data_IF_537853021502
#
_entry.id   IF_537853021502
#
_cell.length_a   1.000
_cell.length_b   1.000
_cell.length_c   1.000
_cell.angle_alpha   90.00
_cell.angle_beta   90.00
_cell.angle_gamma   90.00
#
_symmetry.space_group_name_H-M   'P 1'
#
loop_
_entity.id
_entity.type
_entity.pdbx_description
1 polymer ?
#
# COMPACT_ATOMS: atom_id res chain seq x y z
N UNK A 1 -30.50 20.01 40.73
CA UNK A 1 -30.13 19.69 42.46
C UNK A 1 -30.91 18.37 43.01
N UNK A 2 -29.78 17.59 43.69
CA UNK A 2 -30.42 16.47 44.61
C UNK A 2 -30.88 15.06 43.74
N UNK A 3 -29.87 14.76 43.15
CA UNK A 3 -29.99 13.10 42.55
C UNK A 3 -28.62 13.07 42.33
N UNK A 4 -27.51 12.99 43.14
CA UNK A 4 -26.67 12.54 43.27
C UNK A 4 -26.05 11.85 44.38
N UNK A 5 -25.82 10.90 45.07
CA UNK A 5 -24.78 10.52 45.95
C UNK A 5 -25.17 9.05 46.99
N UNK A 6 -26.33 8.56 47.01
CA UNK A 6 -26.98 7.28 47.24
C UNK A 6 -27.51 6.22 47.26
N UNK A 7 -27.96 6.15 45.45
CA UNK A 7 -28.38 4.80 45.12
C UNK A 7 -28.13 3.91 43.92
N UNK A 8 -26.97 4.64 43.45
CA UNK A 8 -26.62 3.76 42.11
C UNK A 8 -25.96 2.55 42.70
N UNK A 9 -26.82 1.56 43.11
CA UNK A 9 -26.36 -0.04 43.05
C UNK A 9 -26.89 -1.05 41.47
N UNK A 10 -25.24 -0.21 40.98
CA UNK A 10 -25.11 -0.57 39.48
C UNK A 10 -25.06 -2.05 39.48
N UNK A 11 -26.63 -2.50 38.79
CA UNK A 11 -26.75 -3.76 38.71
C UNK A 11 -25.40 -4.40 37.78
N UNK A 12 -24.79 -5.60 38.29
CA UNK A 12 -23.60 -5.47 36.81
C UNK A 12 -24.71 -6.87 35.74
N UNK A 13 -25.12 -7.11 35.63
CA UNK A 13 -26.28 -7.75 35.06
C UNK A 13 -26.74 -6.79 33.54
N UNK A 14 -26.66 -5.84 33.84
CA UNK A 14 -27.45 -5.16 32.17
C UNK A 14 -25.91 -4.09 31.83
N UNK A 15 -24.61 -4.08 31.80
CA UNK A 15 -23.91 -3.02 31.60
C UNK A 15 -24.06 -2.19 30.57
N UNK A 16 -24.47 -3.20 29.65
CA UNK A 16 -23.92 -2.40 28.09
C UNK A 16 -25.08 -1.20 27.79
N UNK A 17 -25.78 -1.28 28.62
CA UNK A 17 -26.99 0.78 28.61
C UNK A 17 -26.75 0.94 29.82
N UNK A 18 -25.92 0.48 30.54
CA UNK A 18 -25.72 1.77 31.84
C UNK A 18 -24.44 2.19 31.66
N UNK A 19 -23.81 1.50 30.93
CA UNK A 19 -22.34 2.64 30.33
C UNK A 19 -22.65 3.45 29.36
N UNK A 20 -23.53 3.46 28.16
CA UNK A 20 -24.17 4.19 27.68
C UNK A 20 -24.77 5.44 27.85
N UNK A 21 -25.16 5.15 29.09
CA UNK A 21 -26.05 6.54 29.43
C UNK A 21 -25.23 6.92 30.52
N UNK A 22 -24.24 6.41 31.10
CA UNK A 22 -22.81 7.01 31.35
C UNK A 22 -22.14 7.90 30.69
N UNK A 23 -22.07 7.56 29.40
CA UNK A 23 -21.07 8.18 28.20
C UNK A 23 -22.16 9.21 27.36
N UNK A 24 -23.68 9.28 27.47
CA UNK A 24 -24.51 10.17 27.13
C UNK A 24 -24.67 11.42 28.23
N UNK A 25 -24.55 11.19 29.62
CA UNK A 25 -24.59 11.92 30.38
C UNK A 25 -23.94 13.37 30.26
N UNK A 26 -22.28 12.31 30.77
CA UNK A 26 -21.38 12.97 29.56
C UNK A 26 -20.67 13.90 28.94
N UNK A 27 -21.82 14.14 28.13
CA UNK A 27 -21.76 14.58 26.57
C UNK A 27 -22.41 16.06 26.86
N UNK A 28 -23.35 16.58 27.92
CA UNK A 28 -24.01 17.25 28.28
C UNK A 28 -23.43 18.48 29.62
N UNK A 29 -22.32 18.48 30.39
CA UNK A 29 -22.11 19.14 31.25
C UNK A 29 -20.77 19.61 31.45
N UNK A 30 -20.37 20.98 31.36
CA UNK A 30 -18.67 21.35 30.77
C UNK A 30 -17.81 21.45 32.37
N UNK A 31 -18.65 21.44 33.90
CA UNK A 31 -18.37 22.03 34.62
C UNK A 31 -17.75 21.04 35.64
N UNK A 32 -17.93 20.07 35.92
CA UNK A 32 -17.65 19.17 37.22
C UNK A 32 -17.10 17.90 37.07
N UNK A 33 -16.32 18.04 36.73
CA UNK A 33 -15.84 16.50 36.16
C UNK A 33 -14.82 15.72 37.04
N UNK A 34 -14.22 16.42 38.48
CA UNK A 34 -13.48 15.21 39.28
C UNK A 34 -13.88 13.81 39.49
N UNK A 35 -14.74 13.22 40.32
CA UNK A 35 -15.78 12.56 41.02
C UNK A 35 -15.99 11.12 39.74
N UNK A 36 -16.79 12.02 38.75
CA UNK A 36 -16.96 11.36 38.25
C UNK A 36 -16.18 10.42 36.61
N UNK A 37 -15.34 10.78 36.76
CA UNK A 37 -14.08 11.06 36.16
C UNK A 37 -13.18 9.11 36.64
N UNK A 38 -13.25 9.49 37.89
CA UNK A 38 -12.85 8.80 38.85
C UNK A 38 -13.63 7.22 38.72
N UNK A 39 -14.89 7.46 38.63
CA UNK A 39 -15.31 6.10 38.32
C UNK A 39 -15.66 5.77 37.27
N UNK A 40 -15.45 6.52 36.49
CA UNK A 40 -15.33 5.71 34.82
C UNK A 40 -14.03 4.74 34.59
N UNK A 41 -12.86 5.68 34.93
CA UNK A 41 -11.57 5.02 35.16
C UNK A 41 -11.73 3.62 35.56
N UNK A 42 -12.24 3.92 36.88
CA UNK A 42 -12.62 2.76 37.97
C UNK A 42 -13.06 1.49 37.13
N UNK A 43 -13.82 2.02 36.42
CA UNK A 43 -14.90 0.77 35.69
C UNK A 43 -14.18 0.10 33.91
N UNK A 44 -13.14 0.87 33.59
CA UNK A 44 -12.71 0.78 32.74
C UNK A 44 -11.03 0.00 33.27
N UNK A 45 -10.64 0.04 34.24
CA UNK A 45 -9.54 -0.88 34.92
C UNK A 45 -10.35 -2.13 35.42
N UNK A 46 -11.51 -2.45 35.51
CA UNK A 46 -12.23 -3.69 35.91
C UNK A 46 -12.59 -4.18 34.46
N UNK A 47 -13.04 -3.12 33.37
CA UNK A 47 -13.28 -4.06 32.13
C UNK A 47 -11.97 -4.67 31.40
N UNK A 48 -10.79 -4.11 31.97
CA UNK A 48 -9.64 -4.21 31.74
C UNK A 48 -8.90 -5.61 32.27
N UNK A 49 -8.80 -5.97 33.58
CA UNK A 49 -9.02 -6.93 34.01
C UNK A 49 -9.89 -8.30 33.65
N UNK A 50 -10.71 -8.23 33.03
CA UNK A 50 -11.33 -9.15 32.28
C UNK A 50 -11.69 -8.79 30.82
N UNK A 51 -10.59 -8.67 30.42
CA UNK A 51 -11.46 -8.34 28.87
C UNK A 51 -11.70 -9.45 27.86
N UNK A 52 -11.18 -10.67 28.18
CA UNK A 52 -11.51 -11.73 27.34
C UNK A 52 -13.20 -11.82 27.36
N UNK A 53 -13.92 -11.25 28.38
CA UNK A 53 -15.95 -10.80 28.77
C UNK A 53 -16.20 -10.16 28.09
N UNK A 54 -15.72 -9.29 27.01
CA UNK A 54 -16.19 -8.45 26.50
C UNK A 54 -16.23 -8.43 24.88
N UNK A 55 -17.01 -7.99 24.51
CA UNK A 55 -17.26 -7.49 22.93
C UNK A 55 -15.77 -6.21 22.59
N UNK A 56 -14.93 -6.39 21.57
CA UNK A 56 -13.56 -5.70 21.45
C UNK A 56 -14.32 -4.20 20.83
N UNK A 57 -15.59 -3.89 20.21
CA UNK A 57 -16.60 -3.09 19.76
C UNK A 57 -16.68 -2.39 20.80
N UNK A 58 -17.09 -2.60 22.30
CA UNK A 58 -17.64 -2.18 23.27
C UNK A 58 -16.50 -1.94 23.82
N UNK A 59 -15.35 -2.70 23.96
CA UNK A 59 -14.16 -1.83 24.81
C UNK A 59 -13.34 -0.11 24.04
N UNK A 60 -13.48 -0.65 22.89
CA UNK A 60 -13.38 0.22 21.95
C UNK A 60 -13.85 1.92 21.83
N UNK A 61 -14.85 1.45 22.25
CA UNK A 61 -16.22 2.99 22.28
C UNK A 61 -15.75 3.62 23.66
N UNK A 62 -15.28 2.75 24.70
CA UNK A 62 -14.91 3.60 26.31
C UNK A 62 -14.15 4.16 25.92
N UNK A 63 -12.51 3.50 25.32
CA UNK A 63 -11.60 4.03 25.40
C UNK A 63 -11.66 5.22 24.32
N UNK A 64 -12.30 5.20 23.47
CA UNK A 64 -12.44 6.41 22.55
C UNK A 64 -13.06 7.90 23.35
N UNK A 65 -14.64 7.40 23.72
CA UNK A 65 -14.96 8.45 25.07
C UNK A 65 -14.18 9.06 25.79
N UNK A 66 -13.16 8.01 26.70
CA UNK A 66 -12.08 8.36 27.79
C UNK A 66 -10.95 9.86 26.83
N UNK A 67 -10.46 9.27 25.54
CA UNK A 67 -9.70 9.82 25.12
C UNK A 67 -9.94 11.62 25.04
N UNK A 68 -10.96 11.85 24.91
CA UNK A 68 -10.92 13.68 24.83
C UNK A 68 -11.05 13.94 26.35
N UNK A 69 -10.53 13.37 27.87
CA UNK A 69 -10.03 13.98 28.99
C UNK A 69 -9.11 14.49 28.80
N UNK A 70 -8.34 15.32 28.88
CA UNK A 70 -6.88 15.83 28.36
C UNK A 70 -6.07 16.21 29.87
N UNK A 71 -6.60 16.57 30.43
CA UNK A 71 -5.77 16.78 32.05
C UNK A 71 -5.95 15.68 33.43
N UNK A 72 -6.04 14.41 33.12
CA UNK A 72 -6.11 14.11 33.91
C UNK A 72 -4.91 12.66 33.96
N UNK A 73 -4.05 12.49 34.84
CA UNK A 73 -2.55 11.62 34.90
C UNK A 73 -3.46 10.19 34.71
N UNK A 74 -4.09 9.58 34.97
CA UNK A 74 -4.96 8.55 34.91
C UNK A 74 -5.86 8.28 33.65
N UNK A 75 -6.18 9.85 33.02
CA UNK A 75 -6.19 9.58 31.44
C UNK A 75 -5.57 9.22 30.57
N UNK A 76 -3.84 9.86 31.24
CA UNK A 76 -2.88 9.60 30.39
C UNK A 76 -2.21 8.44 30.15
N UNK A 77 -2.22 7.64 31.71
CA UNK A 77 -1.83 6.12 31.91
C UNK A 77 -3.16 5.34 30.98
N UNK A 78 -4.21 5.76 30.48
CA UNK A 78 -5.27 5.12 29.42
C UNK A 78 -4.92 5.14 28.67
N UNK A 79 -4.38 6.71 28.33
CA UNK A 79 -4.08 6.34 26.33
C UNK A 79 -2.96 6.10 25.99
N UNK A 80 -2.05 5.32 27.65
CA UNK A 80 -0.73 4.54 26.94
C UNK A 80 -1.23 2.95 26.64
N UNK A 81 -2.72 2.65 26.48
CA UNK A 81 -3.63 1.47 25.78
C UNK A 81 -3.77 1.53 24.46
N UNK A 82 -3.46 2.61 23.37
CA UNK A 82 -3.37 2.46 22.07
C UNK A 82 -2.18 1.87 21.85
N UNK A 83 -2.64 1.26 20.96
CA UNK A 83 -1.12 0.35 20.24
C UNK A 83 -0.14 1.06 19.91
N UNK A 84 1.48 0.54 20.62
CA UNK A 84 1.99 1.78 20.72
C UNK A 84 2.68 1.66 18.89
N UNK A 85 2.87 0.49 18.02
CA UNK A 85 3.27 0.28 17.18
C UNK A 85 2.98 1.98 16.13
N UNK A 86 1.19 2.15 16.42
CA UNK A 86 0.72 2.88 15.66
C UNK A 86 1.09 4.68 15.71
N UNK A 87 1.39 4.69 17.77
CA UNK A 87 1.59 6.18 17.27
C UNK A 87 3.12 5.96 17.79
N UNK A 88 4.08 5.19 17.20
CA UNK A 88 5.33 5.54 16.46
C UNK A 88 5.32 5.80 15.05
N UNK A 89 4.52 5.26 14.26
CA UNK A 89 4.26 5.29 13.32
C UNK A 89 3.76 7.04 13.19
N UNK A 90 2.95 7.48 13.83
CA UNK A 90 2.56 9.02 14.06
C UNK A 90 3.48 9.81 14.36
N UNK A 91 4.69 9.62 14.97
CA UNK A 91 5.91 10.12 15.31
C UNK A 91 7.06 10.56 14.30
N UNK A 92 7.11 9.45 13.33
CA UNK A 92 7.84 8.87 12.30
C UNK A 92 7.33 9.44 10.85
N UNK A 93 7.08 10.51 11.06
CA UNK A 93 6.31 11.44 9.85
C UNK A 93 7.19 11.26 9.10
N UNK A 94 6.94 10.69 7.71
CA UNK A 94 7.19 10.95 6.24
C UNK A 94 7.59 12.18 5.70
N UNK A 95 8.94 12.59 5.43
CA UNK A 95 9.31 13.94 5.49
C UNK A 95 9.20 14.44 3.90
N UNK A 96 8.78 13.33 2.98
CA UNK A 96 8.05 13.71 1.88
C UNK A 96 6.36 13.64 1.96
N UNK A 97 5.84 13.44 3.11
CA UNK A 97 4.48 14.29 3.52
C UNK A 97 4.50 15.37 4.12
N UNK A 98 5.35 16.12 4.78
CA UNK A 98 5.77 16.96 5.60
C UNK A 98 6.03 18.26 4.73
N UNK A 99 7.17 17.91 3.73
CA UNK A 99 7.22 18.52 2.31
C UNK A 99 5.95 19.24 1.87
N UNK A 100 5.14 18.08 1.63
CA UNK A 100 4.18 18.42 0.51
C UNK A 100 2.77 19.33 1.27
N UNK A 101 2.54 18.97 2.93
CA UNK A 101 2.07 19.54 3.74
C UNK A 101 2.73 21.33 3.79
N UNK A 102 3.63 21.18 3.78
CA UNK A 102 4.48 22.57 3.57
C UNK A 102 3.76 23.41 2.51
N UNK A 103 4.57 22.37 1.10
CA UNK A 103 3.84 23.23 -0.18
C UNK A 103 2.70 23.32 0.19
N UNK A 104 1.76 22.93 -0.08
CA UNK A 104 0.55 23.06 -0.04
C UNK A 104 0.02 24.56 1.07
N UNK A 105 0.32 24.34 2.34
CA UNK A 105 0.43 25.93 3.32
C UNK A 105 0.77 27.12 2.40
N UNK A 106 2.18 26.62 1.91
CA UNK A 106 2.87 27.73 1.63
C UNK A 106 2.24 28.07 -0.19
N UNK A 107 1.45 27.25 -1.06
CA UNK A 107 0.48 27.28 -2.27
C UNK A 107 -0.53 28.58 -1.45
N UNK A 108 -1.11 28.10 -0.04
CA UNK A 108 -2.10 28.91 -0.12
C UNK A 108 -1.56 30.79 0.45
N UNK A 109 -0.30 30.76 1.04
CA UNK A 109 -0.29 32.24 1.41
C UNK A 109 0.28 32.98 0.12
N UNK A 110 0.72 32.20 -1.22
CA UNK A 110 1.42 33.36 -2.21
C UNK A 110 1.32 32.45 -3.59
N UNK A 111 0.04 32.07 -4.00
CA UNK A 111 -0.28 31.45 -5.04
C UNK A 111 0.76 29.93 -5.42
N UNK A 112 -0.35 29.01 -5.80
CA UNK A 112 0.46 27.65 -5.97
C UNK A 112 1.02 27.93 -7.10
N UNK A 113 0.90 28.43 -8.37
CA UNK A 113 1.91 29.36 -9.31
C UNK A 113 3.51 29.37 -8.92
N UNK A 114 3.53 29.63 -7.59
CA UNK A 114 4.73 30.59 -7.01
C UNK A 114 5.49 29.34 -6.23
N UNK A 115 4.88 28.33 -5.91
CA UNK A 115 5.66 27.12 -5.47
C UNK A 115 5.81 25.60 -6.35
N UNK A 116 7.36 25.64 -6.56
CA UNK A 116 7.17 24.44 -6.91
C UNK A 116 7.74 23.07 -6.39
N UNK A 117 6.51 22.18 -6.22
CA UNK A 117 6.67 21.34 -5.42
C UNK A 117 7.05 20.03 -6.00
N UNK A 118 8.43 19.47 -5.82
CA UNK A 118 8.14 18.10 -5.77
C UNK A 118 8.48 17.27 -5.07
N UNK A 119 7.65 17.17 -4.07
CA UNK A 119 7.95 16.23 -2.85
C UNK A 119 7.12 14.94 -3.14
N UNK A 120 5.61 14.82 -3.82
CA UNK A 120 4.90 13.88 -4.08
C UNK A 120 4.54 13.32 -5.66
N UNK A 121 5.10 12.46 -5.68
CA UNK A 121 5.27 11.99 -7.44
C UNK A 121 3.66 11.96 -7.94
N UNK A 122 2.90 12.99 -8.06
CA UNK A 122 1.77 13.09 -8.95
C UNK A 122 1.67 12.94 -10.31
N UNK A 123 0.93 12.19 -11.15
CA UNK A 123 1.28 12.77 -12.43
C UNK A 123 0.72 13.90 -13.11
N UNK A 124 1.62 14.06 -13.90
CA UNK A 124 1.46 15.90 -14.29
C UNK A 124 1.26 16.23 -15.30
N UNK A 125 0.65 14.87 -16.04
CA UNK A 125 -0.18 14.79 -17.79
C UNK A 125 -1.86 13.92 -17.62
N UNK A 126 -2.84 14.62 -18.84
CA UNK A 126 -3.80 13.92 -17.78
C UNK A 126 -4.28 12.95 -18.72
N UNK A 127 -5.36 12.16 -18.16
CA UNK A 127 -5.80 10.99 -18.61
C UNK A 127 -6.22 11.04 -19.70
N UNK A 128 -5.76 9.76 -20.22
CA UNK A 128 -6.32 9.32 -21.60
C UNK A 128 -7.37 9.98 -21.88
N UNK A 129 -7.96 10.69 -23.20
CA UNK A 129 -9.53 10.90 -23.64
C UNK A 129 -10.28 9.80 -23.68
N UNK A 130 -9.59 8.83 -24.33
CA UNK A 130 -10.81 7.26 -24.25
C UNK A 130 -10.93 7.09 -22.96
N UNK A 131 -10.06 7.09 -21.68
CA UNK A 131 -10.79 6.62 -20.57
C UNK A 131 -12.00 7.54 -20.02
N UNK A 132 -12.30 8.59 -20.28
CA UNK A 132 -13.08 9.72 -20.08
C UNK A 132 -14.64 9.08 -20.77
N UNK A 133 -13.80 9.47 -22.56
CA UNK A 133 -15.18 8.67 -23.56
C UNK A 133 -16.06 7.43 -22.79
N UNK A 134 -14.91 6.24 -22.47
CA UNK A 134 -15.67 5.19 -22.02
C UNK A 134 -16.37 5.42 -20.84
N UNK A 135 -15.88 6.23 -19.76
CA UNK A 135 -16.94 6.66 -18.53
C UNK A 135 -17.89 6.92 -18.84
N UNK A 136 -18.25 7.99 -19.70
CA UNK A 136 -19.46 8.62 -20.26
C UNK A 136 -20.34 7.68 -20.93
N UNK A 137 -19.51 6.42 -21.75
CA UNK A 137 -20.30 5.98 -22.61
C UNK A 137 -21.30 4.91 -21.36
N UNK A 138 -20.14 4.11 -20.38
CA UNK A 138 -20.74 3.34 -19.52
C UNK A 138 -21.90 3.82 -18.93
N UNK A 139 -22.03 5.11 -18.27
CA UNK A 139 -22.61 5.88 -17.23
C UNK A 139 -23.82 5.58 -18.25
N UNK A 140 -23.98 6.12 -19.42
CA UNK A 140 -25.24 6.21 -20.38
C UNK A 140 -25.92 5.02 -20.73
N UNK A 141 -25.29 3.76 -21.16
CA UNK A 141 -25.62 2.88 -21.77
C UNK A 141 -25.99 1.65 -20.76
N UNK A 142 -25.42 1.01 -20.05
CA UNK A 142 -24.99 0.01 -19.18
C UNK A 142 -26.06 0.03 -18.28
N UNK A 143 -26.42 -0.84 -17.59
CA UNK A 143 -27.38 -1.12 -16.22
C UNK A 143 -26.78 -0.33 -15.41
N UNK A 144 -27.35 0.44 -14.58
CA UNK A 144 -27.17 0.92 -13.12
C UNK A 144 -26.82 -0.53 -12.32
N UNK A 145 -27.21 -1.10 -12.00
CA UNK A 145 -27.27 -2.65 -11.17
C UNK A 145 -25.50 -2.87 -11.41
N UNK A 146 -25.51 -3.19 -12.77
CA UNK A 146 -23.93 -3.89 -13.18
C UNK A 146 -23.05 -3.07 -13.01
N UNK A 147 -23.21 -1.32 -12.92
CA UNK A 147 -22.16 -0.56 -13.12
C UNK A 147 -21.59 -0.39 -11.34
N UNK A 148 -23.04 -0.70 -10.81
CA UNK A 148 -22.47 0.04 -8.94
C UNK A 148 -22.85 -1.15 -8.15
N UNK A 149 -23.24 -2.42 -8.27
CA UNK A 149 -23.23 -3.73 -7.76
C UNK A 149 -21.99 -4.01 -7.44
N UNK A 150 -21.50 -4.91 -6.06
CA UNK A 150 -20.64 -5.72 -5.92
C UNK A 150 -19.90 -6.35 -6.71
N UNK A 151 -18.46 -6.44 -6.85
CA UNK A 151 -17.31 -6.92 -7.67
C UNK A 151 -17.60 -8.58 -6.92
N UNK A 152 -17.23 -9.48 -7.94
CA UNK A 152 -16.92 -10.94 -6.88
C UNK A 152 -15.35 -10.65 -6.06
N UNK A 153 -15.32 -10.99 -5.09
CA UNK A 153 -14.16 -10.72 -4.33
C UNK A 153 -12.80 -11.13 -4.71
N UNK A 154 -12.04 -11.17 -5.49
CA UNK A 154 -11.31 -11.07 -6.79
C UNK A 154 -11.35 -9.93 -7.53
N UNK A 155 -12.04 -9.49 -7.90
CA UNK A 155 -12.58 -8.59 -8.76
C UNK A 155 -13.14 -9.35 -10.05
N UNK A 156 -13.41 -8.10 -10.89
CA UNK A 156 -14.94 -8.52 -11.87
C UNK A 156 -14.36 -9.49 -12.74
N UNK A 157 -14.93 -10.26 -13.05
CA UNK A 157 -14.41 -11.08 -13.83
C UNK A 157 -13.50 -11.20 -15.07
N UNK A 158 -14.61 -10.32 -15.99
CA UNK A 158 -14.49 -10.26 -17.29
C UNK A 158 -13.19 -9.24 -17.34
N UNK A 159 -12.89 -8.59 -16.15
CA UNK A 159 -11.81 -7.12 -15.76
C UNK A 159 -10.31 -8.09 -15.55
N UNK A 160 -10.61 -9.39 -15.38
CA UNK A 160 -8.97 -10.13 -14.46
C UNK A 160 -9.54 -11.00 -16.27
N UNK A 161 -9.91 -11.24 -16.73
CA UNK A 161 -10.18 -11.93 -18.22
C UNK A 161 -9.11 -10.73 -19.02
N UNK A 162 -9.53 -9.63 -19.36
CA UNK A 162 -9.13 -8.59 -20.13
C UNK A 162 -7.36 -8.49 -19.91
N UNK A 163 -7.36 -8.40 -18.32
CA UNK A 163 -6.15 -7.69 -17.71
C UNK A 163 -5.08 -9.28 -18.40
N UNK A 164 -5.77 -10.37 -17.89
CA UNK A 164 -4.71 -11.40 -18.60
C UNK A 164 -4.33 -11.97 -20.11
N UNK A 165 -5.34 -11.19 -21.34
CA UNK A 165 -5.11 -11.48 -22.19
C UNK A 165 -4.22 -10.11 -22.97
N UNK A 166 -4.36 -8.97 -22.32
CA UNK A 166 -3.49 -8.07 -22.60
C UNK A 166 -1.82 -8.51 -21.81
N UNK A 167 -1.93 -8.77 -20.56
CA UNK A 167 -0.26 -9.55 -20.25
C UNK A 167 0.13 -10.29 -21.02
N UNK A 168 -0.72 -11.30 -21.30
CA UNK A 168 -0.40 -12.85 -22.33
C UNK A 168 -0.06 -12.14 -23.90
N UNK A 169 -0.69 -11.02 -24.54
CA UNK A 169 -0.42 -10.67 -25.85
C UNK A 169 0.97 -9.65 -25.77
N UNK A 170 1.38 -9.06 -24.53
CA UNK A 170 2.26 -7.87 -23.95
C UNK A 170 3.70 -8.97 -23.91
N UNK A 171 3.77 -9.96 -23.50
CA UNK A 171 4.56 -10.69 -22.74
C UNK A 171 4.66 -12.46 -23.28
N UNK A 172 3.70 -12.17 -23.66
CA UNK A 172 4.14 -14.18 -24.33
C UNK A 172 3.55 -14.92 -23.51
N UNK A 173 3.36 -14.51 -22.37
CA UNK A 173 2.75 -15.58 -20.77
C UNK A 173 1.93 -15.97 -20.93
N UNK A 174 1.46 -17.31 -20.60
CA UNK A 174 -0.07 -17.18 -20.63
C UNK A 174 -0.85 -17.43 -19.56
N UNK A 175 -1.08 -16.19 -19.36
CA UNK A 175 -1.61 -15.40 -18.20
C UNK A 175 -3.11 -15.85 -18.44
N UNK A 176 -3.95 -16.64 -17.71
CA UNK A 176 -5.73 -16.54 -17.04
C UNK A 176 -5.80 -15.66 -15.86
N UNK A 177 -7.16 -15.35 -16.46
CA UNK A 177 -8.01 -14.85 -14.78
C UNK A 177 -7.75 -15.50 -13.62
N UNK A 178 -7.80 -16.28 -13.92
CA UNK A 178 -7.12 -17.31 -12.33
C UNK A 178 -6.18 -17.05 -11.79
N UNK A 179 -4.78 -16.20 -12.57
CA UNK A 179 -3.83 -15.76 -12.14
C UNK A 179 -3.75 -14.04 -11.72
N UNK A 180 -4.93 -13.90 -11.90
CA UNK A 180 -4.94 -12.35 -11.77
C UNK A 180 -6.20 -11.80 -10.65
N UNK A 181 -5.41 -11.05 -9.31
CA UNK A 181 -6.24 -10.42 -8.51
C UNK A 181 -6.33 -8.54 -8.25
N UNK A 182 -7.68 -8.04 -8.65
CA UNK A 182 -8.37 -6.82 -8.92
C UNK A 182 -7.37 -6.05 -7.42
N UNK A 183 -6.96 -5.03 -7.81
CA UNK A 183 -6.41 -4.44 -6.18
C UNK A 183 -6.51 -2.86 -6.07
N UNK A 184 -6.62 -2.16 -4.86
CA UNK A 184 -6.61 -0.68 -4.66
C UNK A 184 -5.07 -0.19 -5.26
N UNK A 185 -4.88 -0.12 -6.11
CA UNK A 185 -3.70 0.23 -6.66
C UNK A 185 -2.56 -0.76 -6.43
N UNK A 186 -1.24 -0.48 -6.29
CA UNK A 186 0.33 -1.62 -6.62
C UNK A 186 0.22 -1.47 -4.82
N UNK A 187 -0.41 -0.51 -4.22
CA UNK A 187 -0.35 -0.61 -2.11
C UNK A 187 -1.16 -1.65 -1.96
N UNK A 188 -2.06 -1.48 -2.88
CA UNK A 188 -3.06 -3.14 -2.09
C UNK A 188 -2.45 -4.36 -2.44
N UNK A 189 -1.92 -4.17 -3.64
CA UNK A 189 -0.84 -5.76 -4.11
C UNK A 189 -0.12 -6.07 -3.48
N UNK A 190 0.88 -4.97 -3.02
CA UNK A 190 1.92 -5.53 -1.89
C UNK A 190 1.46 -5.85 -0.90
N UNK A 191 0.47 -5.26 -0.26
CA UNK A 191 -0.07 -5.75 1.00
C UNK A 191 -1.02 -7.04 1.31
N UNK A 192 -1.24 -7.61 -0.37
CA UNK A 192 -1.34 -8.78 -0.01
C UNK A 192 -0.37 -10.01 -0.52
N UNK A 193 0.43 -9.58 -1.47
CA UNK A 193 1.58 -10.09 -2.11
C UNK A 193 2.70 -10.44 -0.71
N UNK A 194 3.03 -9.55 0.30
CA UNK A 194 3.38 -9.62 1.61
C UNK A 194 2.34 -10.95 2.79
N UNK A 195 1.45 -10.73 2.88
CA UNK A 195 1.06 -11.51 3.34
C UNK A 195 0.75 -12.98 2.80
N UNK A 196 0.47 -13.43 1.65
CA UNK A 196 0.87 -14.49 1.09
C UNK A 196 1.75 -15.48 0.95
N UNK A 197 3.32 -14.07 1.27
CA UNK A 197 4.28 -15.54 0.93
C UNK A 197 4.88 -15.40 2.34
N UNK A 198 4.78 -14.66 3.68
CA UNK A 198 5.55 -14.51 4.83
C UNK A 198 4.73 -14.48 6.37
N UNK A 199 5.28 -14.98 7.06
CA UNK A 199 4.92 -15.27 8.44
C UNK A 199 5.41 -14.13 9.53
N UNK A 200 5.03 -14.18 10.36
CA UNK A 200 6.18 -13.62 11.87
C UNK A 200 7.40 -13.81 11.72
N UNK A 201 8.13 -12.91 11.64
CA UNK A 201 9.44 -13.09 11.55
C UNK A 201 9.97 -13.17 10.55
N UNK A 202 9.83 -13.51 9.44
CA UNK A 202 9.90 -14.14 8.36
C UNK A 202 10.96 -12.59 7.52
N UNK A 203 11.70 -12.59 6.80
CA UNK A 203 12.26 -11.60 6.06
C UNK A 203 12.21 -11.11 4.59
N UNK A 204 11.74 -10.30 4.45
CA UNK A 204 12.12 -9.75 3.26
C UNK A 204 12.70 -8.85 2.99
N UNK A 205 13.65 -9.17 1.54
CA UNK A 205 15.11 -7.83 1.09
C UNK A 205 14.53 -7.21 0.12
N UNK A 206 14.86 -6.07 0.02
CA UNK A 206 14.69 -5.04 -0.87
C UNK A 206 15.81 -4.24 -0.94
N UNK A 207 15.76 -3.10 -2.37
CA UNK A 207 17.92 -2.66 -2.66
C UNK A 207 16.90 -1.16 -2.28
N UNK A 208 18.41 -0.23 -1.55
CA UNK A 208 18.30 0.69 -1.94
C UNK A 208 18.73 1.77 -2.86
N UNK A 209 18.53 2.73 -3.17
CA UNK A 209 17.47 3.27 -2.95
C UNK A 209 15.83 2.58 -2.85
N UNK A 210 14.57 2.72 -1.48
CA UNK A 210 13.55 2.26 -2.29
C UNK A 210 12.75 3.29 -1.56
N UNK A 211 11.11 2.88 -2.28
CA UNK A 211 9.70 3.47 -1.84
C UNK A 211 9.48 3.40 -0.17
N UNK A 212 9.22 4.29 1.10
CA UNK A 212 9.69 4.11 2.38
C UNK A 212 8.56 3.49 2.74
N UNK A 213 7.70 4.00 2.11
CA UNK A 213 5.89 2.63 2.37
C UNK A 213 6.53 1.33 2.31
N UNK A 214 7.36 0.85 1.57
CA UNK A 214 8.06 -0.63 2.05
C UNK A 214 7.50 -0.86 3.75
N UNK A 215 8.45 -0.18 4.01
CA UNK A 215 8.01 -0.73 5.80
C UNK A 215 6.94 -0.66 6.11
N UNK A 216 5.99 0.12 6.45
CA UNK A 216 4.57 -0.04 7.16
C UNK A 216 4.06 -0.92 6.64
N UNK A 217 4.07 -1.34 5.20
CA UNK A 217 3.59 -2.44 4.34
C UNK A 217 3.61 -3.95 5.24
N UNK A 218 5.51 -4.21 4.91
CA UNK A 218 5.75 -5.29 5.58
C UNK A 218 6.01 -5.02 7.30
N UNK A 219 6.02 -4.05 7.94
CA UNK A 219 5.68 -4.44 9.57
C UNK A 219 4.24 -4.57 10.20
N UNK A 220 3.45 -4.64 9.20
CA UNK A 220 1.71 -4.66 9.63
C UNK A 220 1.81 -6.57 8.86
N UNK A 221 2.75 -7.11 8.44
CA UNK A 221 2.45 -8.30 8.56
C UNK A 221 2.97 -9.13 9.51
N UNK A 222 3.85 -8.54 10.00
CA UNK A 222 4.77 -9.30 11.15
C UNK A 222 6.70 -9.75 11.00
N UNK A 223 6.40 -9.74 9.31
CA UNK A 223 7.75 -9.72 8.34
C UNK A 223 8.63 -8.70 8.77
N UNK A 224 9.59 -8.51 8.48
CA UNK A 224 10.58 -7.52 8.54
C UNK A 224 11.52 -7.41 7.38
N UNK A 225 11.04 -6.03 7.05
CA UNK A 225 12.29 -5.52 5.85
C UNK A 225 13.42 -5.18 6.25
N UNK A 226 14.73 -5.68 5.33
CA UNK A 226 15.80 -5.46 5.65
C UNK A 226 16.30 -4.76 4.34
N UNK A 227 17.16 -4.12 4.01
CA UNK A 227 17.33 -3.61 2.46
C UNK A 227 18.98 -3.45 2.76
N UNK A 228 19.07 -4.08 1.73
CA UNK A 228 20.36 -3.91 0.75
C UNK A 228 21.20 -2.62 0.34
N UNK A 229 22.17 -2.52 0.90
CA UNK A 229 23.01 -1.49 0.54
C UNK A 229 23.22 -1.21 -0.89
N UNK A 230 23.04 0.30 -0.91
CA UNK A 230 22.74 0.58 -2.94
C UNK A 230 24.19 0.35 -3.59
N UNK A 231 24.74 0.30 -4.78
CA UNK A 231 25.29 0.16 -5.87
C UNK A 231 25.12 1.95 -6.01
N UNK A 232 26.00 2.80 -5.65
CA UNK A 232 25.83 4.17 -5.60
C UNK A 232 26.08 4.46 -6.94
N UNK A 233 26.96 4.11 -8.08
CA UNK A 233 27.35 3.91 -9.18
C UNK A 233 26.54 4.04 -9.98
N UNK A 234 25.74 3.32 -9.98
CA UNK A 234 24.76 2.72 -11.18
C UNK A 234 23.25 2.53 -10.48
N UNK A 235 23.28 2.61 -9.48
CA UNK A 235 21.80 2.07 -9.24
C UNK A 235 20.77 0.78 -9.55
N UNK A 236 21.97 0.02 -9.55
CA UNK A 236 22.07 -1.53 -10.05
C UNK A 236 21.91 -2.41 -8.90
N UNK A 237 21.70 -3.65 -9.15
CA UNK A 237 22.00 -4.49 -7.50
C UNK A 237 23.39 -4.73 -6.72
N UNK A 238 23.12 -4.16 -5.65
CA UNK A 238 24.68 -4.53 -5.37
C UNK A 238 24.76 -5.87 -5.03
N UNK A 239 25.18 -7.07 -5.81
CA UNK A 239 25.02 -8.35 -5.55
C UNK A 239 25.82 -8.89 -4.21
N UNK A 240 27.14 -8.61 -4.45
CA UNK A 240 27.68 -8.73 -2.84
C UNK A 240 27.23 -8.82 -1.47
N UNK A 241 26.87 -7.13 -1.02
CA UNK A 241 25.78 -7.03 -0.29
C UNK A 241 24.78 -7.69 -0.16
N UNK A 242 24.42 -8.37 -1.43
CA UNK A 242 22.46 -9.42 -1.43
C UNK A 242 22.86 -10.82 -0.95
N UNK A 243 23.97 -11.24 -1.84
CA UNK A 243 24.59 -12.80 -1.50
C UNK A 243 24.42 -12.56 0.43
N UNK A 244 25.14 -11.88 0.43
CA UNK A 244 25.45 -11.52 2.17
C UNK A 244 24.37 -11.65 3.16
N UNK A 245 23.38 -10.59 2.45
CA UNK A 245 22.05 -10.53 3.66
C UNK A 245 20.71 -11.97 3.30
N UNK A 246 21.22 -12.69 1.99
CA UNK A 246 20.12 -13.72 1.43
C UNK A 246 20.26 -14.83 2.40
N UNK A 247 20.01 -14.66 3.53
CA UNK A 247 19.48 -16.19 4.42
C UNK A 247 18.56 -17.04 4.46
N UNK A 248 18.29 -17.90 5.21
CA UNK A 248 17.41 -19.11 5.20
C UNK A 248 15.96 -18.26 5.35
N UNK A 249 15.95 -17.53 6.07
CA UNK A 249 14.50 -16.55 6.81
C UNK A 249 14.40 -16.01 5.73
N UNK A 250 14.93 -15.39 4.64
CA UNK A 250 14.24 -14.52 3.59
C UNK A 250 13.06 -15.21 2.77
N UNK A 251 12.37 -15.01 2.95
CA UNK A 251 11.02 -15.50 2.16
C UNK A 251 10.74 -14.83 0.60
N UNK A 252 11.21 -13.35 0.46
CA UNK A 252 10.57 -12.89 -0.60
C UNK A 252 12.17 -12.09 -0.72
N UNK A 253 12.19 -11.60 -1.90
CA UNK A 253 12.33 -10.27 -2.48
C UNK A 253 12.09 -9.49 -3.64
N UNK A 254 11.58 -7.90 -2.66
CA UNK A 254 11.17 -7.16 -3.06
C UNK A 254 11.98 -6.32 -4.24
N UNK A 255 11.76 -5.84 -5.62
CA UNK A 255 12.35 -5.22 -6.59
C UNK A 255 11.33 -3.90 -6.91
N UNK A 256 11.45 -2.90 -7.16
CA UNK A 256 10.65 -1.89 -7.94
C UNK A 256 11.50 -1.25 -8.72
N UNK A 257 10.84 -1.79 -10.39
CA UNK A 257 11.69 -1.20 -11.71
C UNK A 257 10.79 -0.97 -12.31
N UNK A 258 10.78 0.32 -13.43
CA UNK A 258 11.63 1.25 -13.36
C UNK A 258 11.81 1.90 -11.42
N UNK A 259 12.80 2.01 -10.92
CA UNK A 259 12.78 2.17 -9.70
C UNK A 259 12.23 4.31 -9.00
N UNK A 260 11.54 3.62 -7.85
CA UNK A 260 11.54 5.01 -7.30
C UNK A 260 12.07 4.65 -6.24
N UNK A 261 13.30 5.61 -5.79
CA UNK A 261 12.73 7.10 -6.31
C UNK A 261 14.31 7.28 -7.19
N UNK A 262 15.12 6.41 -7.47
CA UNK A 262 16.50 6.29 -8.53
C UNK A 262 15.91 6.49 -10.10
N UNK A 263 15.21 6.06 -10.86
CA UNK A 263 14.61 6.37 -11.50
C UNK A 263 15.56 5.12 -12.76
N UNK A 264 16.28 4.12 -12.34
CA UNK A 264 16.89 3.18 -13.04
C UNK A 264 16.20 2.15 -13.23
N UNK A 265 15.94 1.70 -14.57
CA UNK A 265 15.55 0.18 -15.18
C UNK A 265 16.53 -1.00 -14.49
N UNK A 266 16.35 -1.94 -14.11
CA UNK A 266 17.13 -3.16 -13.82
C UNK A 266 17.45 -3.52 -14.97
N UNK A 267 18.30 -3.83 -15.77
CA UNK A 267 18.65 -3.97 -17.03
C UNK A 267 18.49 -6.12 -17.10
N UNK A 268 18.32 -6.20 -17.97
CA UNK A 268 18.05 -7.83 -18.57
C UNK A 268 19.45 -8.55 -17.75
N UNK A 269 20.46 -8.10 -17.68
CA UNK A 269 21.54 -9.22 -16.96
C UNK A 269 21.55 -9.22 -15.42
N UNK A 270 20.60 -8.22 -15.03
CA UNK A 270 20.85 -7.90 -13.33
C UNK A 270 19.40 -8.51 -12.98
N UNK A 271 18.46 -8.83 -14.07
CA UNK A 271 17.40 -9.45 -13.54
C UNK A 271 17.86 -10.75 -13.47
N UNK A 272 18.07 -11.25 -14.57
CA UNK A 272 18.68 -12.65 -15.12
C UNK A 272 19.66 -13.30 -13.63
N UNK A 273 21.25 -12.73 -13.20
CA UNK A 273 21.70 -12.96 -12.40
C UNK A 273 20.60 -12.96 -10.96
N UNK A 274 20.01 -12.04 -10.36
CA UNK A 274 18.95 -12.06 -9.80
C UNK A 274 18.14 -13.18 -9.63
N UNK A 275 18.09 -13.50 -10.51
CA UNK A 275 17.15 -14.60 -10.68
C UNK A 275 17.59 -15.80 -10.70
N UNK A 276 18.69 -16.01 -11.01
CA UNK A 276 19.74 -16.99 -10.72
C UNK A 276 20.43 -17.56 -9.25
N UNK A 277 20.48 -16.30 -8.52
CA UNK A 277 20.67 -16.73 -7.01
C UNK A 277 19.35 -17.03 -6.44
N UNK A 278 18.46 -16.93 -6.73
CA UNK A 278 17.08 -16.91 -6.12
C UNK A 278 17.08 -18.53 -6.50
N UNK A 279 17.23 -19.07 -7.65
CA UNK A 279 16.95 -20.46 -7.44
C UNK A 279 18.17 -21.02 -7.36
N UNK A 280 19.46 -20.58 -6.58
CA UNK A 280 20.02 -21.51 -6.37
C UNK A 280 19.99 -21.35 -4.38
N UNK A 281 19.65 -20.46 -4.30
CA UNK A 281 19.04 -20.15 -2.43
C UNK A 281 18.27 -20.89 -2.04
N UNK A 282 16.94 -20.56 -3.33
CA UNK A 282 15.88 -21.38 -2.79
C UNK A 282 16.28 -23.06 -2.34
N UNK A 283 16.83 -23.61 -3.59
CA UNK A 283 17.31 -25.04 -3.55
C UNK A 283 18.19 -24.94 -2.58
N UNK A 284 19.33 -24.27 -1.86
CA UNK A 284 19.76 -24.66 -0.82
C UNK A 284 19.32 -24.82 0.55
N UNK A 285 17.92 -23.62 0.80
CA UNK A 285 17.52 -23.37 1.80
C UNK A 285 16.41 -24.86 2.00
N UNK A 286 16.00 -25.05 1.04
CA UNK A 286 14.74 -26.44 0.92
C UNK A 286 13.82 -25.09 0.81
N UNK A 287 12.99 -23.70 0.60
CA UNK A 287 11.77 -23.33 0.58
C UNK A 287 11.94 -22.28 -0.75
N UNK A 288 10.65 -22.25 -1.23
CA UNK A 288 10.82 -21.21 -2.48
C UNK A 288 10.66 -20.10 -1.96
N UNK A 289 11.78 -19.04 -2.52
CA UNK A 289 11.70 -17.71 -2.27
C UNK A 289 11.19 -16.98 -3.42
N UNK A 290 10.54 -15.65 -2.87
CA UNK A 290 9.45 -15.60 -4.58
C UNK A 290 10.18 -13.77 -4.27
N UNK A 291 9.72 -13.55 -5.81
CA UNK A 291 9.93 -12.29 -6.14
C UNK A 291 8.99 -11.56 -6.41
N UNK A 292 8.62 -10.76 -5.36
CA UNK A 292 7.64 -9.19 -5.57
C UNK A 292 8.35 -8.28 -6.20
N UNK A 293 7.51 -7.83 -7.40
CA UNK A 293 7.83 -7.12 -8.58
C UNK A 293 6.82 -5.66 -8.50
N UNK A 294 7.10 -4.56 -8.30
CA UNK A 294 6.67 -3.27 -7.97
C UNK A 294 6.56 -3.01 -9.45
N UNK A 295 5.40 -2.87 -9.82
CA UNK A 295 5.75 -1.87 -11.63
C UNK A 295 4.60 -1.29 -11.58
N UNK A 296 4.34 0.10 -10.83
CA UNK A 296 3.81 0.96 -11.23
C UNK A 296 4.06 1.93 -12.40
N UNK A 297 5.62 1.71 -12.33
CA UNK A 297 6.05 2.97 -13.30
C UNK A 297 6.39 1.79 -15.00
N UNK A 298 6.13 0.67 -14.91
CA UNK A 298 6.13 -0.05 -16.07
C UNK A 298 6.04 0.63 -17.53
N UNK A 299 5.40 1.07 -17.95
CA UNK A 299 4.90 2.46 -18.93
C UNK A 299 5.81 3.70 -19.08
N UNK A 300 6.45 3.69 -18.48
CA UNK A 300 7.33 4.99 -18.08
C UNK A 300 9.06 4.78 -17.98
N UNK A 301 8.69 4.16 -19.24
CA UNK A 301 10.58 3.63 -20.20
C UNK A 301 11.36 4.71 -20.79
N UNK A 302 12.18 5.23 -20.48
CA UNK A 302 12.81 6.20 -21.53
C UNK A 302 12.84 5.34 -22.68
N UNK A 303 13.36 6.40 -24.64
CA UNK A 303 13.85 5.67 -25.75
C UNK A 303 15.14 5.03 -25.37
N UNK A 304 15.31 3.60 -26.09
CA UNK A 304 16.23 2.89 -25.70
C UNK A 304 17.05 2.36 -24.56
N UNK A 305 15.87 2.50 -23.45
CA UNK A 305 15.98 1.53 -22.32
C UNK A 305 15.41 0.08 -22.21
N UNK A 306 16.16 -0.84 -22.27
CA UNK A 306 15.66 -2.16 -21.97
C UNK A 306 14.97 -2.24 -20.66
N UNK A 307 13.56 -2.85 -20.23
CA UNK A 307 12.62 -2.68 -19.63
C UNK A 307 12.02 -4.33 -19.43
N UNK A 308 12.99 -5.47 -19.32
CA UNK A 308 12.64 -6.55 -19.22
C UNK A 308 11.15 -7.43 -18.16
N UNK A 309 10.37 -7.81 -18.65
CA UNK A 309 9.58 -8.39 -17.91
C UNK A 309 9.99 -9.40 -16.67
N UNK A 310 9.65 -9.26 -15.80
CA UNK A 310 10.20 -9.78 -14.57
C UNK A 310 9.88 -11.36 -14.40
N UNK A 311 8.90 -11.45 -14.94
CA UNK A 311 8.16 -12.86 -14.48
C UNK A 311 8.67 -14.07 -15.87
N UNK A 312 9.02 -13.54 -16.59
CA UNK A 312 9.79 -14.30 -18.15
C UNK A 312 10.84 -15.16 -17.11
N UNK A 313 11.88 -14.30 -16.38
CA UNK A 313 12.84 -14.76 -15.60
C UNK A 313 12.87 -15.47 -14.47
N UNK A 314 11.60 -15.58 -14.01
CA UNK A 314 11.76 -16.55 -12.56
C UNK A 314 10.05 -16.50 -12.28
N UNK A 315 10.20 -18.05 -12.24
CA UNK A 315 8.84 -18.78 -11.50
C UNK A 315 7.53 -18.12 -11.02
N UNK A 316 8.16 -18.03 -9.42
CA UNK A 316 7.82 -17.91 -8.25
C UNK A 316 8.08 -16.00 -8.24
N UNK A 317 7.55 -15.54 -9.34
CA UNK A 317 7.28 -13.89 -9.49
C UNK A 317 5.81 -13.83 -9.04
N UNK A 318 6.09 -12.39 -8.42
CA UNK A 318 4.13 -11.79 -7.91
C UNK A 318 4.39 -10.29 -8.80
N UNK A 319 3.56 -9.95 -9.68
CA UNK A 319 3.63 -9.22 -10.22
C UNK A 319 2.54 -7.70 -9.51
N UNK A 320 2.59 -6.60 -9.33
CA UNK A 320 2.18 -5.60 -8.17
C UNK A 320 2.42 -4.23 -9.37
N UNK A 321 0.93 -4.07 -9.62
CA UNK A 321 0.80 -2.98 -10.56
C UNK A 321 -0.36 -2.05 -10.48
N UNK A 322 -0.36 -1.25 -10.66
CA UNK A 322 -0.92 0.22 -10.99
C UNK A 322 -1.48 1.26 -11.83
N UNK A 323 -2.27 1.53 -12.35
CA UNK A 323 -3.17 2.37 -13.51
C UNK A 323 -2.32 3.32 -13.21
N UNK A 324 -1.93 3.95 -12.01
CA UNK A 324 -1.97 5.10 -11.16
C UNK A 324 -0.89 6.23 -11.94
N UNK A 325 0.23 5.53 -12.78
CA UNK A 325 0.99 6.65 -13.39
C UNK A 325 0.84 5.93 -15.32
N UNK A 326 0.49 5.07 -15.66
CA UNK A 326 0.72 4.74 -16.78
C UNK A 326 -0.74 5.66 -17.96
N UNK A 327 -1.71 4.93 -16.52
CA UNK A 327 -2.66 5.81 -17.04
C UNK A 327 -3.24 7.39 -16.64
N UNK A 328 -2.32 7.89 -15.57
CA UNK A 328 -2.90 9.38 -14.75
C UNK A 328 -3.85 9.25 -14.00
N UNK A 329 -4.51 8.17 -12.97
CA UNK A 329 -4.90 7.64 -12.33
C UNK A 329 -5.21 7.36 -10.96
N UNK A 330 -4.30 8.16 -10.61
CA UNK A 330 -3.77 7.78 -9.09
C UNK A 330 -4.96 8.14 -7.79
N UNK A 331 -6.23 8.70 -8.08
CA UNK A 331 -7.39 9.21 -7.50
C UNK A 331 -7.95 7.58 -7.55
N UNK A 332 -8.34 6.94 -8.33
CA UNK A 332 -9.30 5.61 -8.89
C UNK A 332 -8.48 5.12 -8.02
N UNK A 333 -7.67 4.71 -7.70
CA UNK A 333 -7.05 3.70 -6.34
C UNK A 333 -7.49 2.10 -7.11
N UNK A 334 -7.31 1.62 -8.74
CA UNK A 334 -6.86 1.01 -9.32
C UNK A 334 -5.72 -0.18 -9.77
N UNK A 335 -5.47 -1.38 -9.85
CA UNK A 335 -4.15 -2.15 -10.42
C UNK A 335 -5.00 -3.32 -9.68
N UNK A 336 -3.61 -4.22 -9.86
CA UNK A 336 -3.67 -5.69 -9.71
C UNK A 336 -2.41 -6.34 -9.30
N UNK A 337 -2.93 -7.69 -9.26
CA UNK A 337 -1.60 -8.46 -8.25
C UNK A 337 -1.70 -9.80 -9.25
N UNK A 338 -0.85 -9.73 -9.89
CA UNK A 338 -0.56 -10.91 -11.32
C UNK A 338 0.76 -12.19 -10.97
N UNK A 339 0.35 -13.57 -10.17
CA UNK A 339 0.97 -14.37 -10.12
C UNK A 339 1.68 -14.92 -11.76
N UNK A 340 2.80 -15.35 -11.72
CA UNK A 340 3.39 -15.55 -12.75
C UNK A 340 2.35 -17.39 -13.01
N UNK A 341 1.85 -17.65 -14.13
CA UNK A 341 1.09 -18.82 -14.71
C UNK A 341 2.38 -20.03 -14.11
N UNK A 342 3.63 -20.16 -14.28
CA UNK A 342 5.01 -21.14 -13.99
C UNK A 342 4.92 -20.88 -12.99
N UNK A 343 4.52 -20.40 -11.59
CA UNK A 343 4.06 -20.31 -10.12
C UNK A 343 3.28 -21.78 -9.77
N UNK A 344 3.76 -22.97 -9.07
CA UNK A 344 3.07 -24.03 -8.87
C UNK A 344 1.63 -24.14 -8.61
N UNK A 345 2.15 -22.68 -7.52
CA UNK A 345 0.64 -22.95 -6.20
C UNK A 345 -0.23 -21.45 -7.49
N UNK A 346 -0.01 -20.38 -8.53
CA UNK A 346 0.16 -19.93 -8.54
C UNK A 346 -2.15 -19.18 -8.45
N UNK A 347 -2.92 -20.08 -8.77
CA UNK A 347 -4.26 -20.11 -9.08
C UNK A 347 -4.88 -20.24 -7.45
N UNK A 348 -4.32 -20.79 -6.52
CA UNK A 348 -3.91 -20.71 -5.10
C UNK A 348 -4.11 -19.73 -4.69
N UNK A 349 -2.53 -19.25 -4.77
CA UNK A 349 -2.29 -17.66 -4.49
C UNK A 349 -3.65 -16.93 -4.68
N UNK A 350 -3.79 -16.75 -5.59
CA UNK A 350 -4.98 -15.79 -6.06
C UNK A 350 -6.41 -15.92 -5.38
N UNK A 351 -6.65 -16.95 -5.43
CA UNK A 351 -7.77 -17.48 -4.01
C UNK A 351 -7.79 -17.02 -2.24
N UNK A 352 -6.17 -17.31 -1.95
CA UNK A 352 -6.07 -16.93 -0.92
C UNK A 352 -5.82 -15.44 -0.52
N UNK A 353 -5.60 -14.44 -1.73
CA UNK A 353 -6.08 -13.18 -1.90
C UNK A 353 -7.51 -12.91 -1.19
N UNK A 354 -8.15 -13.56 -1.97
CA UNK A 354 -9.83 -13.01 -1.14
C UNK A 354 -9.95 -13.54 -0.07
N UNK A 355 -9.18 -14.23 0.54
CA UNK A 355 -9.37 -14.87 2.46
C UNK A 355 -8.68 -13.32 2.88
N UNK A 356 -7.49 -12.91 2.16
CA UNK A 356 -6.24 -12.21 2.97
C UNK A 356 -7.43 -10.43 3.10
N UNK A 357 -8.49 -9.98 1.96
CA UNK A 357 -9.09 -9.75 1.47
C UNK A 357 -10.03 -9.07 2.65
N UNK A 358 -10.97 -10.40 3.31
CA UNK A 358 -11.69 -10.27 3.98
C UNK A 358 -10.87 -10.09 5.38
N UNK A 359 -9.72 -10.51 5.47
CA UNK A 359 -9.41 -10.57 7.01
C UNK A 359 -8.82 -9.06 7.12
N UNK A 360 -8.63 -8.74 6.15
CA UNK A 360 -7.70 -7.28 6.49
C UNK A 360 -8.96 -5.82 5.84
N UNK A 361 -10.29 -6.31 6.07
CA UNK A 361 -11.63 -5.37 5.02
C UNK A 361 -10.95 -4.85 4.36
N UNK A 362 -10.01 -5.28 3.05
CA UNK A 362 -9.46 -4.54 1.90
C UNK A 362 -10.50 -4.88 0.94
N UNK A 363 -11.69 -4.72 0.50
CA UNK A 363 -12.65 -5.75 -0.51
C UNK A 363 -12.00 -4.68 -1.99
N UNK A 364 -12.33 -5.26 -3.21
CA UNK A 364 -11.93 -4.75 -4.64
C UNK A 364 -12.19 -3.58 -4.79
N UNK A 365 -11.64 -2.57 -5.60
CA UNK A 365 -11.69 -0.86 -6.08
C UNK A 365 -13.12 -1.23 -6.74
N UNK A 366 -13.07 -0.09 -6.86
CA UNK A 366 -14.91 -0.10 -7.48
C UNK A 366 -15.12 -0.79 -8.75
N UNK A 367 -16.38 -0.65 -8.69
CA UNK A 367 -16.78 -1.73 -10.15
C UNK A 367 -17.00 -0.92 -11.21
N UNK A 368 -17.22 -0.12 -11.44
CA UNK A 368 -17.53 1.09 -12.34
C UNK A 368 -15.50 0.89 -13.35
N UNK A 369 -15.04 1.34 -12.02
CA UNK A 369 -13.63 1.46 -12.52
C UNK A 369 -12.71 0.23 -13.20
N UNK A 370 -13.04 -0.58 -13.11
CA UNK A 370 -12.73 -1.94 -13.18
C UNK A 370 -12.69 -2.21 -14.28
N UNK A 371 -14.69 -2.13 -14.60
CA UNK A 371 -14.87 -2.20 -15.92
C UNK A 371 -14.77 -0.83 -17.05
N UNK A 372 -14.03 0.43 -16.70
CA UNK A 372 -13.70 1.10 -17.43
C UNK A 372 -12.41 0.93 -17.64
N UNK A 373 -11.37 0.77 -16.81
CA UNK A 373 -9.94 0.28 -17.18
C UNK A 373 -9.65 -0.70 -18.18
N UNK A 374 -10.12 -1.97 -17.95
CA UNK A 374 -10.69 -2.74 -19.29
C UNK A 374 -10.80 -2.48 -20.53
N UNK A 375 -11.34 -1.46 -21.09
CA UNK A 375 -11.57 -1.10 -22.08
C UNK A 375 -10.58 -0.66 -22.74
N UNK A 376 -9.63 0.30 -21.99
CA UNK A 376 -8.26 0.75 -22.47
C UNK A 376 -6.95 0.23 -21.61
N UNK A 377 -6.66 -0.72 -21.71
CA UNK A 377 -5.45 -1.56 -21.27
C UNK A 377 -4.60 -1.33 -22.23
N UNK A 378 -4.70 -0.90 -23.42
CA UNK A 378 -3.71 -0.97 -25.04
C UNK A 378 -2.98 0.71 -24.41
N UNK A 379 -3.95 1.79 -23.89
CA UNK A 379 -3.41 3.06 -23.32
C UNK A 379 -2.72 3.55 -22.69
N UNK A 380 -1.94 4.58 -22.61
CA UNK A 380 -0.90 5.19 -21.98
C UNK A 380 -1.16 6.61 -21.60
N UNK A 381 -1.33 7.25 -20.85
CA UNK A 381 -1.03 8.76 -20.60
C UNK A 381 0.13 9.09 -21.73
N UNK A 382 0.70 10.48 -21.92
CA UNK A 382 1.62 11.00 -22.59
C UNK A 382 2.74 11.60 -21.64
N UNK A 383 3.53 9.86 -22.12
CA UNK A 383 4.65 9.52 -21.03
C UNK A 383 6.27 10.48 -21.40
N UNK A 384 6.25 10.96 -22.62
CA UNK A 384 6.95 12.09 -23.07
C UNK A 384 7.79 13.06 -22.79
N UNK A 385 6.63 13.71 -21.73
CA UNK A 385 6.43 15.09 -21.17
C UNK A 385 7.87 14.85 -19.57
N UNK A 386 7.93 13.44 -19.41
CA UNK A 386 8.74 12.77 -18.29
C UNK A 386 10.05 12.79 -19.14
N UNK A 387 10.40 12.02 -19.88
CA UNK A 387 11.60 11.97 -20.82
C UNK A 387 12.34 13.44 -20.68
N UNK A 388 11.29 13.91 -21.61
CA UNK A 388 11.85 15.55 -22.03
C UNK A 388 12.43 16.08 -20.80
N UNK A 389 11.34 16.62 -19.52
CA UNK A 389 12.04 16.99 -18.60
C UNK A 389 12.84 16.52 -17.19
N UNK A 390 13.35 15.18 -17.55
CA UNK A 390 14.05 14.57 -17.26
C UNK A 390 15.43 14.74 -17.89
N UNK A 391 15.81 14.99 -19.39
CA UNK A 391 16.73 15.18 -19.94
C UNK A 391 17.07 16.38 -19.90
N UNK A 392 16.55 17.39 -19.75
CA UNK A 392 16.67 18.77 -19.54
C UNK A 392 17.29 19.16 -17.77
N UNK A 393 16.96 18.20 -16.99
CA UNK A 393 17.10 18.04 -15.57
C UNK A 393 18.65 17.47 -15.36
N UNK A 394 18.38 16.29 -16.08
CA UNK A 394 20.34 15.84 -16.14
C UNK A 394 21.09 16.47 -16.70
N UNK A 395 20.63 17.08 -17.98
CA UNK A 395 21.90 17.79 -18.50
C UNK A 395 22.34 18.81 -17.59
N UNK A 396 21.29 19.99 -17.06
CA UNK A 396 21.74 21.08 -16.53
C UNK A 396 22.42 20.84 -15.00
N UNK A 397 22.00 19.61 -14.44
CA UNK A 397 22.30 19.57 -13.37
C UNK A 397 23.93 18.69 -13.39
N UNK A 398 24.42 17.67 -14.60
CA UNK A 398 25.47 17.04 -14.89
C UNK A 398 26.78 18.75 -15.13
N UNK A 399 26.17 19.55 -15.96
CA UNK A 399 26.82 21.16 -16.65
C UNK A 399 27.16 21.76 -15.59
N UNK A 400 26.44 21.49 -14.60
CA UNK A 400 26.52 22.30 -13.17
C UNK A 400 27.51 21.38 -12.38
N UNK A 401 27.70 20.29 -12.88
CA UNK A 401 29.45 19.65 -12.06
C UNK A 401 28.54 19.01 -11.08
N UNK A 402 27.42 18.24 -11.16
CA UNK A 402 26.63 17.43 -10.38
C UNK A 402 26.58 15.48 -10.77
N UNK A 403 27.45 14.76 -10.13
CA UNK A 403 27.15 13.49 -10.39
C UNK A 403 26.32 13.23 -10.51
N UNK A 404 25.23 12.30 -11.58
CA UNK A 404 24.52 11.88 -11.59
C UNK A 404 24.18 10.76 -12.06
N UNK A 405 23.17 9.65 -11.66
CA UNK A 405 23.29 8.32 -12.39
C UNK A 405 21.68 8.71 -13.39
N UNK A 406 21.97 8.63 -14.33
CA UNK A 406 20.87 8.99 -15.39
C UNK A 406 19.74 8.12 -15.69
N UNK A 407 18.44 8.72 -15.46
CA UNK A 407 17.45 7.71 -15.01
C UNK A 407 16.94 7.02 -16.46
N UNK A 408 16.38 5.89 -16.22
CA UNK A 408 15.94 5.10 -17.55
C UNK A 408 14.54 5.14 -17.73
N UNK A 409 13.42 5.72 -16.35
CA UNK A 409 12.21 5.46 -16.66
C UNK A 409 11.50 6.08 -15.29
N UNK A 410 10.23 6.19 -14.76
CA UNK A 410 9.99 7.02 -13.83
C UNK A 410 10.01 8.37 -14.01
N UNK A 411 8.98 9.13 -13.47
CA UNK A 411 9.27 10.60 -13.38
C UNK A 411 9.75 11.74 -12.23
#
# INVERSE_FOLDING_TARGET
SDVCSSDLKINLKNYNEQLLILCSLFYHEENSFTEECKILIKVAKKILNNINDYDNNFVYKIFYSLAFFKTDKEAISIRKMLVQKYKDMLSAKSVIRQLSEFATARGQEIGYENVFDYSLGNPSVPVPQEFTDVMIQMLQEKNPMELHGYSPSLGNTSVREAVADSLSKRFGIPYKKEHIFMTSAAAGALAHAFRLVTETGDEILTFAPFFPEYHPYVDLTGAVLKVVPPDTETFQINFDAFEEMLTEKVKAVLINTPNNPSGVVYSTPTIQKLTDILREKSAKYGHDIYLISDEPYREIVFEGVDAPCVSKFYDNTLMCYSFSKSLSLPGERIGYLAVNPACPDAELMVNMCGQISRGIGHNCPPSIIQLAVAQVLDKTADTKVYETNMNILYNELTDLGFTCVKPGGTF
#
